data_IF_002209392329
#
_entry.id   IF_002209392329
#
_cell.length_a   1.000
_cell.length_b   1.000
_cell.length_c   1.000
_cell.angle_alpha   90.00
_cell.angle_beta   90.00
_cell.angle_gamma   90.00
#
_symmetry.space_group_name_H-M   'P 1'
#
loop_
_entity.id
_entity.type
_entity.pdbx_description
1 polymer ?
#
# COMPACT_ATOMS: atom_id res chain seq x y z
N UNK A 1 -10.11 -3.16 7.49
CA UNK A 1 -9.12 -2.65 8.58
C UNK A 1 -9.87 -1.18 7.99
N UNK A 2 -10.17 0.01 9.08
CA UNK A 2 -10.39 1.01 8.42
C UNK A 2 -8.90 1.48 7.76
N UNK A 3 -9.26 2.26 7.03
CA UNK A 3 -8.40 2.65 5.37
C UNK A 3 -7.83 4.01 6.02
N UNK A 4 -6.61 4.22 6.29
CA UNK A 4 -6.55 5.45 6.82
C UNK A 4 -6.11 6.32 5.83
N UNK A 5 -6.49 7.81 6.08
CA UNK A 5 -5.84 8.62 4.76
C UNK A 5 -4.96 8.39 4.47
N UNK A 6 -4.73 8.50 3.04
CA UNK A 6 -2.90 8.97 2.39
C UNK A 6 -2.54 10.32 3.98
N UNK A 7 -2.87 11.26 4.01
CA UNK A 7 -2.39 12.07 5.04
C UNK A 7 -2.07 11.24 6.35
N UNK A 8 -2.88 10.13 7.20
CA UNK A 8 -2.21 9.80 7.77
C UNK A 8 -0.90 8.55 7.37
N UNK A 9 -1.33 7.77 6.43
CA UNK A 9 -0.20 7.48 6.11
C UNK A 9 1.20 8.50 5.56
N UNK A 10 1.10 9.23 5.12
CA UNK A 10 2.20 10.29 4.94
C UNK A 10 2.64 10.98 6.77
N UNK A 11 1.69 11.35 7.12
CA UNK A 11 1.95 11.77 8.42
C UNK A 11 2.97 10.61 9.46
N UNK A 12 2.67 9.53 9.57
CA UNK A 12 3.26 7.86 9.99
C UNK A 12 4.73 7.78 9.31
N UNK A 13 4.58 7.80 8.21
CA UNK A 13 6.35 8.41 7.22
C UNK A 13 7.42 9.03 7.78
N UNK A 14 6.39 10.48 7.66
CA UNK A 14 7.03 11.55 8.63
C UNK A 14 7.39 11.24 10.04
N UNK A 15 6.65 10.89 10.24
CA UNK A 15 6.90 10.76 12.29
C UNK A 15 8.25 9.58 12.34
N UNK A 16 8.42 8.48 11.85
CA UNK A 16 9.40 7.77 11.62
C UNK A 16 10.56 8.55 11.49
N UNK A 17 10.61 9.45 10.29
CA UNK A 17 12.04 10.37 10.13
C UNK A 17 11.99 11.20 11.26
N UNK A 18 11.84 11.75 11.91
CA UNK A 18 11.39 12.36 13.04
C UNK A 18 12.24 12.28 14.33
N UNK A 19 12.76 10.97 14.32
CA UNK A 19 13.64 10.68 15.74
C UNK A 19 15.05 11.60 15.88
N UNK A 20 15.69 12.08 15.19
CA UNK A 20 16.53 13.31 15.99
C UNK A 20 16.85 14.68 15.17
N UNK A 21 15.38 14.73 14.47
CA UNK A 21 15.52 16.43 13.69
C UNK A 21 14.87 17.41 14.17
N UNK A 22 13.99 16.95 15.32
CA UNK A 22 13.03 17.97 16.05
C UNK A 22 13.84 19.44 16.50
N UNK A 23 14.73 19.24 16.79
CA UNK A 23 15.31 20.36 17.77
C UNK A 23 15.83 21.03 16.70
N UNK A 24 16.43 21.19 15.78
CA UNK A 24 17.34 22.01 15.20
C UNK A 24 15.96 22.70 13.72
N UNK A 25 14.74 21.90 13.86
CA UNK A 25 13.36 22.90 12.86
C UNK A 25 12.85 23.62 13.80
N UNK A 26 12.68 23.57 15.04
CA UNK A 26 12.13 24.80 16.40
C UNK A 26 13.01 26.00 15.86
N UNK A 27 14.20 25.65 16.20
CA UNK A 27 15.47 26.49 15.76
C UNK A 27 14.90 27.22 14.79
N UNK A 28 14.97 26.59 13.33
CA UNK A 28 14.80 27.11 12.10
C UNK A 28 13.46 27.72 11.91
N UNK A 29 12.20 27.33 12.24
CA UNK A 29 11.29 28.16 12.36
C UNK A 29 10.69 29.05 13.38
N UNK A 30 11.66 29.30 14.61
CA UNK A 30 11.54 30.75 14.68
C UNK A 30 12.48 31.92 14.64
N UNK A 31 13.08 31.49 13.41
CA UNK A 31 13.61 32.37 12.19
C UNK A 31 12.80 32.68 11.37
N UNK A 32 12.10 31.66 10.71
CA UNK A 32 11.36 31.94 9.48
C UNK A 32 10.15 32.73 9.90
N UNK A 33 9.80 32.74 11.10
CA UNK A 33 8.23 33.61 11.27
C UNK A 33 8.52 35.21 11.81
N UNK A 34 9.90 34.99 12.44
CA UNK A 34 10.40 36.57 12.72
C UNK A 34 11.06 37.23 11.21
N UNK A 35 11.22 36.59 10.37
CA UNK A 35 11.69 36.46 8.89
C UNK A 35 10.42 37.39 7.77
N UNK A 36 9.60 36.12 8.27
CA UNK A 36 8.22 36.33 7.39
C UNK A 36 7.23 38.08 8.45
N UNK A 37 7.74 37.85 9.29
CA UNK A 37 7.08 38.87 10.08
C UNK A 37 8.08 40.31 9.88
N UNK A 38 9.02 40.56 9.60
CA UNK A 38 9.89 41.41 9.50
C UNK A 38 9.41 41.91 8.11
N UNK A 39 9.92 40.81 7.16
CA UNK A 39 9.31 41.08 5.61
C UNK A 39 7.70 41.94 5.39
N UNK A 40 6.51 41.45 6.14
CA UNK A 40 5.79 41.61 6.14
C UNK A 40 5.64 43.34 6.47
N UNK A 41 6.13 43.90 8.15
CA UNK A 41 6.84 44.84 8.72
C UNK A 41 7.25 45.87 7.27
N UNK A 42 7.94 45.44 6.91
CA UNK A 42 8.96 45.94 5.90
C UNK A 42 8.28 46.90 4.92
N UNK A 43 7.50 45.72 4.04
CA UNK A 43 6.67 45.96 2.98
C UNK A 43 5.29 46.85 3.41
N UNK A 44 4.86 46.42 4.70
CA UNK A 44 3.61 47.43 5.72
C UNK A 44 4.34 48.79 5.10
N UNK A 45 5.66 49.31 6.21
CA UNK A 45 6.34 50.54 5.59
C UNK A 45 6.62 51.20 4.40
N UNK A 46 6.74 50.20 3.61
CA UNK A 46 7.22 50.58 2.10
C UNK A 46 5.82 50.83 1.39
N UNK A 47 4.40 50.43 1.79
CA UNK A 47 3.30 50.62 1.48
C UNK A 47 2.65 51.86 2.25
N UNK A 48 2.91 52.27 2.91
CA UNK A 48 2.92 53.61 3.91
C UNK A 48 3.90 54.33 3.17
N UNK A 49 5.08 54.30 2.86
CA UNK A 49 5.63 55.45 2.38
C UNK A 49 5.27 55.90 0.99
N UNK A 50 4.82 54.76 0.19
CA UNK A 50 3.89 54.94 -1.91
C UNK A 50 3.09 55.31 -1.27
N UNK A 51 2.06 55.22 -0.05
CA UNK A 51 0.69 56.10 -0.02
C UNK A 51 0.60 57.67 0.15
N UNK A 52 2.12 57.45 1.38
CA UNK A 52 1.97 58.95 1.69
C UNK A 52 2.85 59.25 0.58
N UNK A 53 3.53 58.86 -0.39
CA UNK A 53 4.10 59.50 -1.49
C UNK A 53 3.21 60.65 -2.86
N UNK A 54 1.83 58.94 -2.47
CA UNK A 54 0.54 59.41 -3.85
C UNK A 54 -0.33 60.18 -3.14
N UNK A 55 -0.42 60.22 -1.77
CA UNK A 55 -0.89 61.52 -1.10
C UNK A 55 -0.40 62.89 -1.34
N UNK A 56 0.91 62.81 -0.88
CA UNK A 56 1.61 63.99 -1.34
C UNK A 56 1.59 64.62 -2.80
N UNK A 57 1.95 63.47 -3.57
CA UNK A 57 1.38 63.91 -4.93
C UNK A 57 -0.08 64.54 -5.84
N UNK A 58 -0.63 63.56 -5.00
CA UNK A 58 -2.37 64.31 -4.75
C UNK A 58 -2.64 66.14 -4.38
N UNK A 59 -1.84 66.04 -3.24
CA UNK A 59 -1.90 67.33 -2.64
C UNK A 59 -0.79 68.28 -3.45
N UNK A 60 -0.25 67.76 -4.29
CA UNK A 60 0.70 68.60 -5.25
C UNK A 60 -0.52 69.36 -6.27
N UNK A 61 -1.09 68.39 -6.80
CA UNK A 61 -1.61 68.18 -7.97
C UNK A 61 -3.06 69.21 -7.75
N UNK A 62 -3.63 68.75 -6.06
CA UNK A 62 -4.61 69.71 -6.02
C UNK A 62 -4.30 71.41 -5.76
N UNK A 63 -2.83 71.26 -5.29
CA UNK A 63 -2.21 72.85 -5.15
C UNK A 63 -2.12 73.57 -6.08
N UNK A 64 -1.81 73.33 -7.00
CA UNK A 64 -1.60 73.39 -8.20
C UNK A 64 -2.58 73.90 -9.08
N UNK A 65 -3.52 72.81 -8.92
CA UNK A 65 -5.18 73.18 -9.33
C UNK A 65 -5.76 74.39 -9.19
N UNK A 66 -5.63 75.17 -7.89
CA UNK A 66 -5.51 76.40 -6.83
C UNK A 66 -5.63 77.60 -7.68
N UNK A 67 -5.36 77.83 -8.97
CA UNK A 67 -5.17 79.20 -9.41
C UNK A 67 -5.98 79.45 -10.41
N UNK A 68 -7.21 78.76 -10.06
CA UNK A 68 -8.56 79.20 -11.02
C UNK A 68 -10.10 79.28 -10.39
N UNK A 69 -10.42 79.99 -10.41
CA UNK A 69 -11.47 80.47 -9.19
C UNK A 69 -12.47 79.72 -9.96
N UNK A 70 -13.08 78.73 -9.65
CA UNK A 70 -14.71 78.50 -10.02
C UNK A 70 -15.15 77.73 -8.50
N UNK A 71 -16.73 77.62 -8.06
CA UNK A 71 -17.25 77.01 -7.11
C UNK A 71 -17.54 75.66 -6.93
N UNK A 72 -17.22 74.79 -6.14
CA UNK A 72 -16.65 73.52 -5.56
C UNK A 72 -18.40 72.47 -5.83
N UNK A 73 -18.02 71.57 -6.54
CA UNK A 73 -18.92 70.61 -6.31
C UNK A 73 -17.57 69.78 -6.36
N UNK A 74 -17.85 68.70 -4.91
CA UNK A 74 -17.24 67.99 -4.65
C UNK A 74 -17.34 66.53 -4.97
N UNK A 75 -15.86 65.90 -5.82
CA UNK A 75 -15.40 65.08 -7.22
C UNK A 75 -15.52 63.81 -6.04
N UNK A 76 -16.24 62.92 -6.42
CA UNK A 76 -16.53 61.64 -6.16
C UNK A 76 -15.47 60.71 -6.83
N UNK A 77 -14.44 61.33 -6.96
CA UNK A 77 -13.10 60.93 -8.09
C UNK A 77 -12.13 60.25 -7.54
N UNK A 78 -11.91 59.57 -6.16
CA UNK A 78 -11.34 59.17 -4.91
C UNK A 78 -11.59 57.45 -5.18
N UNK A 79 -12.56 56.95 -5.66
CA UNK A 79 -12.75 55.73 -5.67
C UNK A 79 -12.14 55.08 -7.00
N UNK A 80 -11.88 56.03 -8.18
CA UNK A 80 -11.21 55.02 -9.66
C UNK A 80 -9.90 55.07 -9.86
N UNK A 81 -8.85 55.74 -9.28
CA UNK A 81 -7.58 55.88 -8.99
C UNK A 81 -6.48 54.83 -8.14
N UNK A 82 -7.19 54.16 -7.46
CA UNK A 82 -6.34 53.12 -6.62
C UNK A 82 -6.66 51.56 -6.96
N UNK A 83 -7.27 51.86 -7.82
CA UNK A 83 -7.11 50.44 -8.23
C UNK A 83 -6.14 49.52 -9.47
N UNK A 84 -5.99 50.53 -10.23
CA UNK A 84 -4.96 49.93 -10.96
C UNK A 84 -3.19 49.94 -10.66
N UNK A 85 -3.13 50.81 -9.30
CA UNK A 85 -1.76 50.43 -8.42
C UNK A 85 -1.62 49.51 -7.50
N UNK A 86 -3.21 49.29 -7.10
CA UNK A 86 -3.59 48.26 -6.15
C UNK A 86 -3.40 46.79 -7.03
N UNK A 87 -3.38 46.52 -8.30
CA UNK A 87 -3.81 45.27 -8.90
C UNK A 87 -2.13 45.17 -9.35
N UNK A 88 -1.33 46.18 -9.89
CA UNK A 88 -0.13 46.29 -10.18
C UNK A 88 0.59 45.54 -9.12
N UNK A 89 0.25 46.28 -7.81
CA UNK A 89 1.26 45.44 -6.42
C UNK A 89 0.43 44.35 -6.09
N UNK A 90 -0.57 43.90 -6.27
CA UNK A 90 -0.60 42.50 -6.23
C UNK A 90 -0.60 41.51 -7.30
N UNK A 91 -0.43 41.88 -8.45
CA UNK A 91 0.05 41.19 -9.57
C UNK A 91 1.53 40.70 -9.27
N UNK A 92 2.04 41.53 -8.55
CA UNK A 92 3.36 42.10 -8.51
C UNK A 92 4.18 41.23 -7.49
N UNK A 93 3.19 41.12 -6.18
CA UNK A 93 2.93 40.19 -4.97
C UNK A 93 3.33 39.12 -5.35
N UNK A 94 2.04 38.22 -6.15
CA UNK A 94 2.13 37.57 -6.90
C UNK A 94 2.89 36.66 -7.21
N UNK A 95 3.45 37.18 -8.31
CA UNK A 95 4.80 37.08 -9.68
C UNK A 95 5.65 36.65 -8.37
N UNK A 96 6.50 37.48 -7.36
CA UNK A 96 7.41 37.27 -6.51
C UNK A 96 7.38 36.11 -5.64
N UNK A 97 6.35 35.88 -5.00
CA UNK A 97 5.70 34.90 -4.09
C UNK A 97 6.00 33.62 -4.47
N UNK A 98 5.46 33.64 -6.09
CA UNK A 98 5.49 32.20 -7.33
C UNK A 98 6.75 32.03 -7.31
N UNK A 99 7.62 33.53 -7.89
CA UNK A 99 9.22 32.77 -7.74
C UNK A 99 9.75 32.19 -6.48
N UNK A 100 9.50 32.39 -5.34
CA UNK A 100 9.63 32.00 -4.38
C UNK A 100 9.81 30.43 -3.87
N UNK A 101 8.19 30.65 -4.07
CA UNK A 101 8.06 29.06 -3.82
C UNK A 101 8.29 27.86 -5.22
N UNK A 102 8.27 28.37 -6.39
CA UNK A 102 9.09 27.64 -7.40
C UNK A 102 10.60 27.36 -7.15
N UNK A 103 11.36 28.11 -6.30
CA UNK A 103 12.89 27.76 -6.54
C UNK A 103 12.80 27.25 -4.75
N UNK A 104 11.74 27.41 -3.98
CA UNK A 104 11.89 26.45 -2.70
C UNK A 104 11.71 25.23 -3.38
N UNK A 105 10.45 24.78 -3.91
CA UNK A 105 9.67 23.49 -4.31
C UNK A 105 11.11 22.35 -5.47
N UNK A 106 11.98 23.32 -6.18
CA UNK A 106 12.63 23.16 -7.00
C UNK A 106 14.00 23.39 -6.36
N UNK A 107 14.60 23.55 -5.51
CA UNK A 107 15.71 23.28 -5.01
C UNK A 107 16.14 21.77 -4.38
N UNK A 108 17.38 21.31 -4.87
CA UNK A 108 17.69 20.16 -4.61
C UNK A 108 18.10 20.24 -3.05
N UNK A 109 18.31 20.88 -2.12
CA UNK A 109 18.98 20.80 -0.64
C UNK A 109 17.82 20.36 0.22
N UNK A 110 16.15 21.09 -0.19
CA UNK A 110 15.10 20.81 0.73
C UNK A 110 14.58 19.53 0.65
N UNK A 111 14.71 18.74 1.46
CA UNK A 111 14.01 17.27 1.93
C UNK A 111 12.48 17.81 1.51
N UNK A 112 11.92 16.56 0.84
CA UNK A 112 10.40 16.05 -0.17
C UNK A 112 9.85 16.99 1.14
N UNK A 113 9.63 16.15 2.74
CA UNK A 113 9.06 16.58 3.75
C UNK A 113 8.78 17.86 4.26
N UNK A 114 9.68 18.43 4.25
CA UNK A 114 9.91 20.34 3.83
C UNK A 114 9.28 20.83 2.79
N UNK A 115 9.20 20.19 1.90
CA UNK A 115 8.61 20.69 0.58
C UNK A 115 6.82 20.69 0.96
N UNK A 116 6.50 19.26 1.55
CA UNK A 116 5.33 19.15 1.94
C UNK A 116 4.53 20.17 2.87
N UNK A 117 5.27 20.59 3.93
CA UNK A 117 4.90 21.73 4.84
C UNK A 117 4.84 22.61 4.06
N UNK A 118 5.56 23.30 3.18
CA UNK A 118 5.49 24.20 2.29
C UNK A 118 4.22 24.36 1.43
N UNK A 119 3.98 23.49 0.87
CA UNK A 119 2.65 23.00 0.09
C UNK A 119 1.17 23.19 1.43
N UNK A 120 1.43 22.54 2.90
CA UNK A 120 0.39 22.58 3.60
C UNK A 120 0.40 24.16 4.15
N UNK A 121 1.23 24.32 4.44
CA UNK A 121 1.41 26.13 4.56
C UNK A 121 0.86 27.08 4.02
N UNK A 122 1.29 26.70 2.39
CA UNK A 122 0.45 27.35 1.69
C UNK A 122 -0.76 27.51 0.78
N UNK A 123 -1.48 26.26 1.76
CA UNK A 123 -2.67 25.85 1.78
C UNK A 123 -3.74 25.91 2.19
N UNK A 124 -3.16 25.82 3.62
CA UNK A 124 -3.86 26.07 4.88
C UNK A 124 -3.89 27.70 4.55
N UNK A 125 -2.77 28.09 4.59
CA UNK A 125 -3.17 29.83 4.47
C UNK A 125 -4.31 30.43 3.48
N UNK A 126 -4.53 29.63 2.22
CA UNK A 126 -4.99 29.85 1.27
C UNK A 126 -6.30 28.96 0.48
N UNK A 127 -6.59 28.04 1.00
CA UNK A 127 -7.10 26.64 0.98
C UNK A 127 -8.47 26.98 0.44
N UNK A 128 -8.97 28.37 0.41
CA UNK A 128 -10.42 28.62 0.21
C UNK A 128 -10.41 29.44 -1.33
N UNK A 129 -9.47 29.62 -1.62
CA UNK A 129 -9.44 30.46 -2.89
C UNK A 129 -8.92 29.66 -4.02
N UNK A 130 -9.80 29.37 -5.06
CA UNK A 130 -9.30 28.66 -6.10
C UNK A 130 -8.43 29.38 -6.86
N UNK A 131 -8.27 30.51 -7.34
CA UNK A 131 -7.44 30.97 -7.79
C UNK A 131 -5.85 31.03 -7.56
N UNK A 132 -5.77 30.91 -6.30
CA UNK A 132 -4.02 30.56 -5.59
C UNK A 132 -3.78 29.24 -5.82
N UNK A 133 -4.86 28.53 -5.67
CA UNK A 133 -4.97 26.69 -5.61
C UNK A 133 -4.22 26.94 -7.48
N UNK A 134 -5.08 27.41 -8.09
CA UNK A 134 -4.91 27.42 -9.92
C UNK A 134 -3.48 27.49 -9.88
N UNK A 135 -3.00 28.86 -9.76
CA UNK A 135 -1.78 29.15 -9.86
C UNK A 135 -0.50 28.38 -9.32
N UNK A 136 -1.03 27.11 -8.25
CA UNK A 136 0.19 26.13 -8.16
C UNK A 136 0.17 24.92 -9.52
N UNK A 137 -0.91 24.71 -9.73
CA UNK A 137 -0.85 23.54 -10.84
C UNK A 137 0.12 23.17 -11.92
N UNK A 138 1.06 24.16 -12.54
CA UNK A 138 1.88 23.96 -13.33
C UNK A 138 3.20 23.90 -12.21
N UNK A 139 3.11 23.33 -10.75
CA UNK A 139 4.06 22.66 -10.16
C UNK A 139 3.92 21.48 -10.41
N UNK A 140 2.67 20.60 -9.98
CA UNK A 140 2.29 19.87 -10.37
C UNK A 140 2.51 18.90 -11.23
N UNK A 141 3.11 19.67 -12.88
CA UNK A 141 3.70 18.97 -13.90
C UNK A 141 5.09 19.10 -14.08
N UNK A 142 6.12 20.33 -13.05
CA UNK A 142 7.13 20.17 -12.77
C UNK A 142 7.85 18.94 -12.54
N UNK A 143 8.81 17.93 -13.40
CA UNK A 143 9.34 16.97 -13.13
C UNK A 143 10.91 17.36 -12.02
N UNK A 144 11.01 18.53 -12.26
CA UNK A 144 11.99 19.08 -11.15
C UNK A 144 11.50 18.68 -9.19
N UNK A 145 10.23 18.83 -9.41
CA UNK A 145 9.67 18.75 -7.87
C UNK A 145 9.30 17.26 -7.88
N UNK A 146 9.31 16.72 -6.56
CA UNK A 146 9.29 15.67 -6.38
C UNK A 146 7.79 14.75 -6.35
N UNK A 147 7.78 13.99 -6.84
CA UNK A 147 6.53 13.12 -7.34
C UNK A 147 5.21 13.25 -6.05
N UNK A 148 5.99 13.39 -4.77
CA UNK A 148 4.86 13.30 -3.76
C UNK A 148 4.05 14.81 -3.09
N UNK A 149 5.09 15.60 -3.69
CA UNK A 149 4.89 16.92 -3.62
C UNK A 149 4.18 17.20 -5.15
N UNK A 150 4.28 17.24 -5.86
CA UNK A 150 3.34 17.45 -7.21
C UNK A 150 2.05 16.20 -6.67
N UNK A 151 1.90 15.17 -6.53
CA UNK A 151 0.46 14.87 -5.91
C UNK A 151 -0.18 15.60 -5.09
N UNK A 152 0.02 15.68 -4.51
CA UNK A 152 -0.21 16.75 -2.87
C UNK A 152 -0.56 18.08 -3.08
N UNK A 153 -0.14 19.03 -4.45
CA UNK A 153 -0.73 20.02 -5.05
C UNK A 153 -1.85 20.07 -5.58
N UNK A 154 -1.60 18.28 -6.83
CA UNK A 154 -2.57 17.72 -7.73
C UNK A 154 -3.91 17.81 -6.80
N UNK A 155 -3.93 16.93 -5.62
CA UNK A 155 -5.16 16.08 -5.10
C UNK A 155 -5.83 17.67 -3.98
N UNK A 156 -5.10 18.85 -3.88
CA UNK A 156 -5.61 20.05 -3.01
C UNK A 156 -6.50 21.05 -4.53
N UNK A 157 -5.77 20.88 -5.53
CA UNK A 157 -6.58 21.41 -6.56
C UNK A 157 -7.54 20.45 -7.31
N UNK A 158 -7.63 19.23 -7.15
CA UNK A 158 -8.84 18.77 -7.23
C UNK A 158 -9.77 18.73 -5.85
N UNK A 159 -10.00 18.80 -5.03
CA UNK A 159 -10.91 19.28 -3.89
C UNK A 159 -11.10 20.84 -3.84
N UNK A 160 -10.30 21.40 -4.61
CA UNK A 160 -10.58 22.87 -4.28
C UNK A 160 -11.59 23.07 -6.28
N UNK A 161 -11.45 21.88 -6.90
CA UNK A 161 -12.39 22.32 -8.14
C UNK A 161 -11.64 23.06 -9.20
N UNK A 162 -10.39 22.86 -9.10
CA UNK A 162 -9.54 23.42 -10.33
C UNK A 162 -9.35 22.70 -11.15
N UNK A 163 -9.76 23.05 -12.85
CA UNK A 163 -9.65 22.74 -13.51
C UNK A 163 -8.24 22.36 -14.36
N UNK A 164 -8.28 20.72 -14.83
CA UNK A 164 -7.79 19.85 -15.04
C UNK A 164 -6.44 19.49 -13.69
N UNK A 165 -6.65 19.08 -12.92
CA UNK A 165 -6.25 18.38 -11.49
C UNK A 165 -6.31 17.40 -11.25
N UNK A 166 -7.80 16.78 -11.96
CA UNK A 166 -7.87 15.22 -11.89
C UNK A 166 -6.88 14.67 -12.92
N UNK A 167 -6.57 15.19 -14.39
CA UNK A 167 -6.33 15.00 -14.93
C UNK A 167 -4.53 14.67 -14.59
N UNK A 168 -3.92 15.56 -13.89
CA UNK A 168 -2.86 15.14 -13.34
C UNK A 168 -2.37 14.07 -12.46
N UNK A 169 -3.47 14.32 -11.32
CA UNK A 169 -3.70 12.80 -10.55
C UNK A 169 -3.13 11.72 -11.45
N UNK A 170 -4.44 11.44 -12.65
CA UNK A 170 -4.10 10.36 -13.83
C UNK A 170 -2.81 10.36 -13.82
N UNK A 171 -2.23 11.15 -14.41
CA UNK A 171 -1.24 11.26 -15.24
C UNK A 171 0.00 10.74 -14.16
N UNK A 172 0.03 11.33 -12.63
CA UNK A 172 1.00 10.90 -11.92
C UNK A 172 0.62 8.95 -11.74
N UNK A 173 -0.51 8.96 -11.75
CA UNK A 173 -0.82 7.48 -11.28
C UNK A 173 -0.46 6.44 -12.14
N UNK A 174 -0.18 7.07 -13.89
CA UNK A 174 0.42 6.27 -15.09
C UNK A 174 1.64 6.01 -15.11
N UNK A 175 2.50 7.11 -14.93
CA UNK A 175 3.56 7.57 -15.39
C UNK A 175 4.55 6.52 -14.80
N UNK A 176 5.91 5.73 -15.68
CA UNK A 176 6.35 5.20 -15.31
C UNK A 176 7.63 5.24 -14.52
N UNK A 177 8.05 6.98 -15.03
CA UNK A 177 9.40 7.70 -14.18
C UNK A 177 8.45 7.64 -12.69
N UNK A 178 7.59 7.99 -12.01
CA UNK A 178 7.06 8.28 -10.66
C UNK A 178 7.44 7.29 -9.84
N UNK A 179 7.62 6.98 -8.58
CA UNK A 179 7.63 5.93 -7.65
C UNK A 179 6.32 5.55 -7.39
N UNK A 180 6.50 4.19 -7.20
CA UNK A 180 5.54 3.04 -7.16
C UNK A 180 4.54 3.46 -5.92
N UNK A 181 4.69 3.77 -4.72
CA UNK A 181 4.10 4.50 -4.10
C UNK A 181 3.22 5.49 -4.25
N UNK A 182 3.90 6.56 -5.03
CA UNK A 182 3.00 7.76 -5.46
C UNK A 182 2.12 7.13 -6.67
N UNK A 183 2.51 6.06 -7.45
CA UNK A 183 1.58 6.28 -8.18
C UNK A 183 0.06 5.53 -8.06
N UNK A 184 0.52 4.59 -6.59
CA UNK A 184 -0.67 3.87 -5.48
C UNK A 184 -1.46 4.57 -5.07
N UNK A 185 -0.83 6.09 -4.25
CA UNK A 185 -1.59 7.01 -3.60
C UNK A 185 -2.18 7.81 -4.70
N UNK A 186 -1.74 8.23 -5.82
CA UNK A 186 -2.64 9.05 -6.80
C UNK A 186 -3.92 8.07 -7.54
N UNK A 187 -3.89 6.95 -7.57
CA UNK A 187 -4.40 5.26 -7.47
C UNK A 187 -5.85 5.74 -6.83
N UNK A 188 -5.39 5.51 -5.30
CA UNK A 188 -6.69 6.34 -4.12
C UNK A 188 -6.67 7.29 -4.33
N UNK A 189 -6.19 8.60 -4.36
CA UNK A 189 -7.12 9.73 -4.88
C UNK A 189 -7.74 10.27 -5.63
N UNK A 190 -7.90 9.15 -6.79
CA UNK A 190 -8.41 9.21 -8.11
C UNK A 190 -9.81 8.32 -7.49
N UNK A 191 -9.98 7.42 -6.77
CA UNK A 191 -11.24 6.83 -6.61
C UNK A 191 -12.23 7.77 -5.93
N UNK A 192 -12.12 9.01 -5.26
CA UNK A 192 -12.95 9.80 -5.20
C UNK A 192 -13.19 10.84 -6.53
N UNK A 193 -12.69 10.67 -7.11
CA UNK A 193 -12.84 11.75 -8.63
C UNK A 193 -13.06 11.11 -9.94
N UNK A 194 -12.72 9.86 -10.46
CA UNK A 194 -12.94 8.95 -11.32
C UNK A 194 -12.06 7.60 -11.02
N UNK A 195 -13.64 6.73 -10.27
CA UNK A 195 -13.30 5.27 -10.02
C UNK A 195 -12.96 4.67 -10.96
N UNK A 196 -13.45 4.47 -12.17
CA UNK A 196 -12.73 3.96 -13.42
C UNK A 196 -11.27 3.91 -14.04
N UNK A 197 -10.61 5.15 -14.04
CA UNK A 197 -9.25 5.44 -14.23
C UNK A 197 -8.43 5.05 -12.79
N UNK A 198 -8.62 4.97 -11.61
CA UNK A 198 -8.42 4.41 -10.26
C UNK A 198 -8.60 2.61 -10.43
N UNK A 199 -9.24 2.06 -10.73
CA UNK A 199 -9.12 0.88 -10.84
C UNK A 199 -8.21 0.26 -11.90
N UNK A 200 -7.98 1.07 -13.24
CA UNK A 200 -7.11 0.71 -14.18
C UNK A 200 -5.88 0.97 -13.91
N UNK A 201 -5.78 1.65 -12.87
CA UNK A 201 -4.47 2.07 -12.50
C UNK A 201 -3.83 0.94 -11.38
N UNK A 202 -4.48 0.14 -10.48
CA UNK A 202 -4.88 -0.51 -9.28
C UNK A 202 -4.44 -1.78 -9.84
N UNK A 203 -5.19 -1.90 -11.43
CA UNK A 203 -5.47 -3.10 -11.97
C UNK A 203 -3.91 -3.32 -12.76
N UNK A 204 -3.40 -2.10 -13.10
CA UNK A 204 -1.91 -2.44 -13.60
C UNK A 204 -0.90 -2.43 -12.68
N UNK A 205 -0.93 -1.92 -11.39
CA UNK A 205 0.35 -2.07 -10.70
C UNK A 205 -0.11 -2.87 -9.97
N UNK A 206 -1.28 -4.22 -9.70
CA UNK A 206 -1.26 -5.63 -9.31
C UNK A 206 -0.63 -6.68 -10.55
N UNK A 207 -1.30 -5.93 -11.51
CA UNK A 207 -0.09 -7.11 -12.86
C UNK A 207 1.31 -6.77 -12.88
N UNK A 208 2.00 -5.84 -12.63
CA UNK A 208 3.19 -5.35 -12.80
C UNK A 208 4.19 -6.13 -12.46
N UNK A 209 5.69 -6.65 -12.54
CA UNK A 209 6.27 -7.31 -11.98
C UNK A 209 7.64 -6.34 -11.68
N UNK A 210 7.03 -5.34 -12.00
CA UNK A 210 7.95 -3.95 -11.88
C UNK A 210 7.72 -3.35 -10.12
N UNK A 211 6.27 -3.78 -10.25
CA UNK A 211 5.78 -3.17 -8.95
C UNK A 211 6.02 -4.12 -7.29
N UNK A 212 6.63 -3.73 -6.59
CA UNK A 212 6.82 -4.35 -5.74
C UNK A 212 5.61 -5.13 -4.84
N UNK A 213 6.10 -6.54 -4.30
CA UNK A 213 4.79 -7.62 -4.04
C UNK A 213 3.99 -6.93 -3.49
N UNK A 214 4.46 -6.28 -2.44
CA UNK A 214 2.96 -5.89 -1.07
C UNK A 214 2.14 -4.89 -1.86
N UNK A 215 2.58 -3.98 -2.26
CA UNK A 215 1.75 -2.77 -3.30
C UNK A 215 0.89 -3.49 -4.10
N UNK A 216 1.67 -4.76 -5.08
CA UNK A 216 0.48 -5.58 -6.17
C UNK A 216 -0.50 -5.78 -4.94
N UNK A 217 -0.02 -7.02 -4.30
CA UNK A 217 -1.18 -7.12 -3.08
C UNK A 217 -2.32 -5.89 -2.72
N UNK A 218 -1.62 -4.47 -2.35
CA UNK A 218 -2.67 -3.45 -1.35
C UNK A 218 -3.67 -3.40 -2.86
N UNK A 219 -2.77 -3.35 -4.22
CA UNK A 219 -3.63 -2.96 -4.96
C UNK A 219 -5.05 -3.81 -5.20
N UNK A 220 -4.24 -5.33 -5.68
CA UNK A 220 -5.48 -6.44 -5.68
C UNK A 220 -6.45 -6.44 -4.26
N UNK A 221 -6.21 -5.88 -2.98
CA UNK A 221 -7.13 -6.59 -2.09
C UNK A 221 -8.27 -4.86 -2.10
N UNK A 222 -7.55 -3.78 -2.34
CA UNK A 222 -8.45 -2.50 -2.81
C UNK A 222 -10.06 -3.04 -4.06
N UNK A 223 -9.15 -3.57 -4.89
CA UNK A 223 -10.15 -3.95 -6.57
C UNK A 223 -10.85 -5.22 -5.93
N UNK A 224 -10.71 -6.02 -4.74
CA UNK A 224 -11.57 -7.29 -4.45
C UNK A 224 -12.55 -6.52 -3.64
N UNK A 225 -11.90 -5.76 -2.21
CA UNK A 225 -13.22 -4.94 -1.68
C UNK A 225 -13.99 -4.82 -2.24
N UNK A 226 -13.77 -3.73 -3.31
CA UNK A 226 -14.56 -2.56 -4.12
C UNK A 226 -15.61 -4.09 -4.91
N UNK A 227 -15.20 -4.63 -5.40
CA UNK A 227 -15.74 -5.71 -6.17
C UNK A 227 -16.81 -6.69 -5.22
N UNK A 228 -16.31 -6.76 -3.88
CA UNK A 228 -17.45 -7.74 -3.14
C UNK A 228 -18.47 -6.60 -2.81
N UNK A 229 -17.92 -5.50 -2.70
CA UNK A 229 -19.48 -3.99 -2.49
C UNK A 229 -20.08 -4.47 -3.75
N UNK A 230 -19.86 -4.97 -4.89
CA UNK A 230 -20.94 -4.60 -5.78
C UNK A 230 -20.26 -3.16 -7.04
N UNK A 231 -19.27 -2.54 -6.61
CA UNK A 231 -18.93 -1.22 -6.66
C UNK A 231 -17.83 -1.63 -8.18
N UNK A 232 -17.82 -2.14 -8.50
CA UNK A 232 -17.08 -2.33 -10.00
C UNK A 232 -16.97 -4.20 -10.52
N UNK A 233 -16.57 -4.81 -11.68
CA UNK A 233 -16.31 -5.36 -12.19
C UNK A 233 -15.82 -6.21 -11.56
N UNK A 234 -16.18 -7.74 -11.77
CA UNK A 234 -15.18 -8.38 -11.38
C UNK A 234 -13.89 -9.21 -11.30
N UNK A 235 -13.28 -8.16 -11.53
CA UNK A 235 -11.54 -7.89 -11.78
C UNK A 235 -10.58 -8.58 -10.66
N UNK A 236 -11.36 -8.24 -9.41
CA UNK A 236 -10.74 -8.51 -8.19
C UNK A 236 -10.24 -9.88 -7.63
N UNK A 237 -11.67 -10.17 -7.75
CA UNK A 237 -10.85 -11.89 -7.70
C UNK A 237 -10.41 -12.28 -8.60
N UNK A 238 -10.05 -12.10 -10.10
CA UNK A 238 -9.41 -12.55 -11.19
C UNK A 238 -7.79 -12.12 -10.99
N UNK A 239 -7.39 -10.85 -10.57
CA UNK A 239 -6.25 -9.96 -10.14
C UNK A 239 -5.48 -10.68 -9.10
N UNK A 240 -6.49 -11.15 -7.76
CA UNK A 240 -6.41 -12.24 -6.67
C UNK A 240 -5.61 -13.47 -6.86
N UNK A 241 -6.75 -14.16 -8.21
CA UNK A 241 -5.84 -15.46 -8.34
C UNK A 241 -4.62 -15.40 -9.25
N UNK A 242 -4.52 -14.60 -9.75
CA UNK A 242 -3.47 -14.11 -10.53
C UNK A 242 -2.24 -13.90 -9.66
N UNK A 243 -2.17 -13.39 -8.67
CA UNK A 243 -1.17 -13.55 -7.67
C UNK A 243 -0.76 -14.86 -6.97
N UNK A 244 -1.82 -15.57 -6.73
CA UNK A 244 -1.91 -16.89 -6.09
C UNK A 244 -0.94 -17.81 -7.15
N UNK A 245 -1.19 -17.84 -7.86
CA UNK A 245 -0.26 -18.32 -8.88
C UNK A 245 1.18 -17.74 -9.61
N UNK A 246 1.32 -16.48 -9.12
CA UNK A 246 2.41 -15.90 -9.39
C UNK A 246 3.65 -16.01 -8.97
N UNK A 247 4.85 -16.41 -9.26
CA UNK A 247 6.10 -17.17 -9.08
C UNK A 247 7.24 -15.70 -8.70
N UNK A 248 6.97 -14.82 -9.38
CA UNK A 248 7.73 -13.54 -8.84
C UNK A 248 7.35 -13.09 -7.64
N UNK A 249 6.10 -12.96 -6.90
CA UNK A 249 5.61 -12.98 -5.54
C UNK A 249 6.15 -13.69 -4.39
N UNK A 250 6.24 -13.09 -3.14
CA UNK A 250 6.82 -14.09 -1.93
C UNK A 250 5.12 -14.93 -1.69
N UNK A 251 5.58 -16.25 -1.12
CA UNK A 251 4.80 -17.02 -0.15
C UNK A 251 3.62 -16.59 0.28
N UNK A 252 4.19 -15.10 1.13
CA UNK A 252 3.34 -14.51 1.95
C UNK A 252 1.80 -13.96 1.38
N UNK A 253 2.61 -13.01 0.14
CA UNK A 253 1.12 -12.20 -0.98
C UNK A 253 0.56 -13.40 -1.83
N UNK A 254 1.01 -14.52 -1.88
CA UNK A 254 0.18 -15.62 -2.47
C UNK A 254 -0.71 -16.03 -1.46
N UNK A 255 -0.15 -17.00 -0.22
CA UNK A 255 -0.97 -16.98 0.74
C UNK A 255 -2.60 -16.13 1.43
N UNK A 256 -2.11 -14.70 1.27
CA UNK A 256 -2.63 -13.40 1.69
C UNK A 256 -3.58 -13.36 0.37
N UNK A 257 -3.20 -13.27 -0.66
CA UNK A 257 -4.07 -13.26 -2.19
C UNK A 257 -5.74 -14.94 -1.88
N UNK A 258 -4.50 -15.58 -1.82
CA UNK A 258 -5.92 -16.81 -1.66
C UNK A 258 -6.96 -16.40 -0.24
N UNK A 259 -6.48 -15.80 1.23
CA UNK A 259 -7.27 -15.38 2.40
C UNK A 259 -8.52 -14.78 1.37
N UNK A 260 -7.87 -13.79 0.89
CA UNK A 260 -8.64 -12.38 -0.27
C UNK A 260 -9.97 -13.13 -0.66
N UNK A 261 -9.51 -14.41 -1.48
CA UNK A 261 -10.21 -14.77 -2.76
C UNK A 261 -11.47 -15.68 -1.97
N UNK A 262 -11.74 -15.81 -0.54
CA UNK A 262 -12.50 -16.54 0.03
C UNK A 262 -13.82 -15.64 -0.10
N UNK A 263 -13.81 -14.06 0.28
CA UNK A 263 -14.75 -13.20 0.34
C UNK A 263 -15.80 -13.57 -1.23
N UNK A 264 -14.90 -14.37 -2.54
CA UNK A 264 -15.69 -14.05 -3.79
C UNK A 264 -16.45 -15.39 -4.29
N UNK A 265 -16.56 -16.67 -3.21
CA UNK A 265 -17.04 -17.57 -3.52
C UNK A 265 -16.31 -18.80 -2.98
N UNK A 266 -16.60 -19.93 -2.44
CA UNK A 266 -16.27 -21.63 -2.30
C UNK A 266 -14.82 -21.79 -3.47
N UNK A 267 -16.03 -22.09 -4.54
CA UNK A 267 -15.35 -22.26 -5.85
C UNK A 267 -13.68 -21.79 -5.57
N UNK A 268 -13.95 -20.38 -5.91
CA UNK A 268 -12.59 -19.77 -6.59
C UNK A 268 -11.30 -20.13 -5.16
N UNK A 269 -11.60 -19.63 -3.52
CA UNK A 269 -11.04 -20.06 -2.62
C UNK A 269 -10.55 -21.49 -2.56
N UNK A 270 -11.27 -22.71 -2.88
CA UNK A 270 -10.90 -23.98 -3.49
C UNK A 270 -9.76 -24.04 -4.29
N UNK A 271 -10.20 -23.65 -5.49
CA UNK A 271 -8.51 -23.75 -6.60
C UNK A 271 -7.34 -22.93 -6.31
N UNK A 272 -7.97 -21.83 -5.39
CA UNK A 272 -6.46 -20.98 -5.29
C UNK A 272 -5.91 -21.93 -3.94
N UNK A 273 -6.43 -22.45 -2.81
CA UNK A 273 -6.11 -23.50 -1.97
C UNK A 273 -4.76 -24.39 -2.69
N UNK A 274 -5.87 -25.67 -3.74
CA UNK A 274 -5.49 -26.72 -4.25
C UNK A 274 -4.21 -26.11 -4.93
N UNK A 275 -3.91 -25.18 -5.69
CA UNK A 275 -2.77 -24.63 -6.30
C UNK A 275 -1.39 -24.45 -5.58
N UNK A 276 -1.83 -23.58 -4.26
CA UNK A 276 -0.89 -23.39 -2.97
C UNK A 276 -0.60 -24.61 -2.43
N UNK A 277 -1.26 -25.93 -2.13
CA UNK A 277 -0.91 -27.13 -1.61
C UNK A 277 -0.31 -27.57 -2.40
N UNK A 278 -0.27 -27.71 -3.77
CA UNK A 278 0.78 -28.37 -4.60
C UNK A 278 1.95 -27.90 -5.15
N UNK A 279 2.01 -26.57 -4.84
CA UNK A 279 3.40 -25.72 -5.18
C UNK A 279 4.07 -26.11 -3.93
N UNK A 280 5.90 -26.30 -4.67
CA UNK A 280 6.68 -27.07 -4.08
C UNK A 280 7.72 -25.59 -3.58
N UNK A 281 7.70 -24.73 -4.00
CA UNK A 281 7.81 -23.40 -3.17
C UNK A 281 7.41 -22.99 -1.47
N UNK A 282 6.45 -23.21 -1.79
CA UNK A 282 5.77 -23.22 -0.32
C UNK A 282 6.32 -24.29 0.63
N UNK A 283 6.62 -23.71 1.95
CA UNK A 283 7.27 -24.42 3.07
C UNK A 283 5.67 -26.00 2.88
N UNK A 284 6.56 -27.09 3.74
CA UNK A 284 5.73 -28.51 3.83
C UNK A 284 4.47 -27.48 5.13
N UNK A 285 5.06 -26.72 6.05
CA UNK A 285 3.74 -26.35 6.72
C UNK A 285 2.92 -25.24 6.19
N UNK A 286 3.29 -24.74 5.38
CA UNK A 286 2.39 -23.33 4.53
C UNK A 286 1.47 -24.97 3.43
N UNK A 287 1.88 -25.44 2.74
CA UNK A 287 0.96 -26.70 2.06
C UNK A 287 0.18 -27.84 2.76
N UNK A 288 0.12 -28.01 4.06
CA UNK A 288 -0.61 -28.55 5.03
C UNK A 288 -1.36 -27.39 5.61
N UNK A 289 -1.23 -26.49 5.63
CA UNK A 289 -2.67 -25.25 5.85
C UNK A 289 -3.80 -25.02 5.11
N UNK A 290 -2.83 -25.01 4.04
CA UNK A 290 -3.51 -25.21 2.21
C UNK A 290 -4.55 -26.68 2.22
N UNK A 291 -4.04 -27.61 2.23
CA UNK A 291 -4.88 -29.06 2.26
C UNK A 291 -5.68 -28.86 3.76
N UNK A 292 -5.11 -28.13 4.77
CA UNK A 292 -6.06 -28.32 5.83
C UNK A 292 -7.50 -27.28 5.53
N UNK A 293 -7.23 -25.79 5.51
CA UNK A 293 -8.36 -25.25 4.71
C UNK A 293 -9.28 -25.85 3.44
N UNK A 294 -8.47 -26.73 2.83
CA UNK A 294 -9.67 -27.08 1.71
C UNK A 294 -10.52 -28.52 2.51
N UNK A 295 -10.11 -28.77 3.40
CA UNK A 295 -10.85 -30.05 4.15
C UNK A 295 -11.92 -29.19 4.92
N UNK A 296 -11.66 -28.07 5.50
CA UNK A 296 -12.18 -27.54 6.25
C UNK A 296 -13.63 -26.69 5.25
N UNK A 297 -13.42 -26.46 3.82
CA UNK A 297 -14.18 -25.55 2.93
C UNK A 297 -15.08 -27.09 2.38
N UNK A 298 -14.61 -28.41 2.52
CA UNK A 298 -15.19 -29.23 1.32
C UNK A 298 -14.36 -31.00 1.75
N UNK A 299 -15.06 -31.79 2.31
CA UNK A 299 -14.87 -32.93 2.55
C UNK A 299 -13.66 -33.53 1.51
N UNK A 300 -14.42 -33.70 0.41
CA UNK A 300 -13.96 -34.52 -0.76
C UNK A 300 -12.65 -33.93 -1.43
N UNK A 301 -12.69 -32.09 -1.57
CA UNK A 301 -11.45 -31.51 -1.95
C UNK A 301 -10.80 -31.37 -1.00
N UNK A 302 -10.37 -32.29 0.56
CA UNK A 302 -9.93 -31.92 1.41
C UNK A 302 -9.41 -33.52 1.40
N UNK A 303 -9.61 -34.30 1.03
CA UNK A 303 -9.02 -35.52 1.30
C UNK A 303 -8.40 -35.67 -0.05
N UNK A 304 -9.15 -35.17 -1.07
CA UNK A 304 -7.77 -35.40 -2.52
C UNK A 304 -6.66 -34.46 -1.89
N UNK A 305 -6.34 -33.19 -1.36
CA UNK A 305 -5.75 -32.47 -0.85
C UNK A 305 -4.75 -33.07 -0.11
N UNK A 306 -4.81 -33.93 1.13
CA UNK A 306 -4.09 -34.67 2.08
C UNK A 306 -3.88 -35.76 1.30
N UNK A 307 -4.25 -36.54 0.59
CA UNK A 307 -3.63 -37.44 -0.55
C UNK A 307 -2.80 -37.27 -1.49
N UNK A 308 -2.75 -36.24 -1.79
CA UNK A 308 -1.71 -35.76 -2.62
C UNK A 308 -0.54 -35.56 -1.90
N UNK A 309 -0.88 -35.04 -0.69
CA UNK A 309 0.02 -34.54 0.08
C UNK A 309 0.86 -35.59 0.95
N UNK A 310 0.44 -36.53 1.07
CA UNK A 310 0.70 -37.73 1.72
C UNK A 310 1.69 -38.65 0.61
N UNK A 311 1.44 -38.65 -0.41
CA UNK A 311 1.98 -39.30 -1.44
C UNK A 311 3.15 -38.37 -2.11
N UNK A 312 3.58 -37.01 -1.83
CA UNK A 312 4.17 -36.21 -2.72
C UNK A 312 6.07 -36.43 -2.21
N UNK A 313 6.59 -36.65 -2.61
CA UNK A 313 7.78 -37.46 -2.41
C UNK A 313 9.09 -36.10 -2.16
N UNK A 314 8.78 -34.73 -2.80
CA UNK A 314 9.30 -33.54 -2.30
C UNK A 314 8.92 -33.02 -0.96
N UNK A 315 8.08 -33.57 -0.48
CA UNK A 315 7.64 -33.10 1.46
C UNK A 315 8.82 -33.84 1.93
N UNK A 316 9.29 -33.57 3.30
CA UNK A 316 9.96 -34.30 4.60
C UNK A 316 8.89 -35.01 4.85
N UNK A 317 9.44 -36.29 5.36
CA UNK A 317 8.32 -37.58 5.64
C UNK A 317 7.56 -37.33 6.90
N UNK A 318 7.87 -35.86 7.73
CA UNK A 318 7.22 -35.56 8.80
C UNK A 318 5.61 -35.04 8.45
N UNK A 319 6.23 -34.57 7.00
CA UNK A 319 4.72 -33.50 6.56
C UNK A 319 3.99 -34.84 5.71
N UNK A 320 4.25 -35.70 5.17
CA UNK A 320 3.76 -36.90 4.58
C UNK A 320 3.13 -37.75 5.52
N UNK A 321 3.81 -38.14 6.74
CA UNK A 321 2.83 -38.42 7.75
C UNK A 321 1.88 -38.10 8.09
N UNK A 322 2.01 -36.44 8.76
CA UNK A 322 1.22 -35.85 8.93
C UNK A 322 -0.10 -35.96 8.01
N UNK A 323 0.12 -35.53 6.82
CA UNK A 323 -1.08 -35.70 6.07
C UNK A 323 -1.45 -37.02 5.62
N UNK A 324 -1.21 -38.01 5.91
CA UNK A 324 -1.58 -39.27 6.03
C UNK A 324 -2.32 -40.15 7.30
N UNK A 325 -2.10 -38.94 8.31
CA UNK A 325 -2.99 -39.08 9.74
C UNK A 325 -4.02 -38.07 9.40
N UNK A 326 -4.00 -37.27 8.98
CA UNK A 326 -5.13 -36.49 8.68
C UNK A 326 -5.64 -36.77 7.69
N UNK A 327 -5.54 -37.63 6.43
CA UNK A 327 -6.24 -38.27 5.65
C UNK A 327 -7.02 -39.15 6.31
N UNK A 328 -6.71 -39.89 7.65
CA UNK A 328 -7.09 -40.87 8.25
C UNK A 328 -8.40 -40.64 9.17
N UNK A 329 -7.83 -39.47 9.22
CA UNK A 329 -9.50 -38.83 9.82
C UNK A 329 -10.07 -38.10 9.21
N UNK A 330 -10.37 -38.31 8.22
CA UNK A 330 -11.60 -37.83 7.12
C UNK A 330 -12.00 -39.28 7.05
N UNK A 331 -10.88 -40.31 5.93
CA UNK A 331 -11.42 -41.69 5.54
C UNK A 331 -9.95 -42.54 5.92
N UNK A 332 -10.36 -43.20 6.92
CA UNK A 332 -9.66 -44.32 7.78
C UNK A 332 -8.94 -44.77 6.80
N UNK A 333 -9.39 -45.75 5.75
CA UNK A 333 -8.97 -46.54 4.19
C UNK A 333 -8.25 -45.81 3.89
N UNK A 334 -8.03 -44.43 3.15
CA UNK A 334 -6.72 -44.06 2.36
C UNK A 334 -5.75 -43.63 3.95
N UNK A 335 -6.05 -43.24 4.80
CA UNK A 335 -4.59 -42.59 5.61
C UNK A 335 -4.08 -43.35 6.08
N UNK A 336 -4.70 -45.34 6.67
CA UNK A 336 -3.95 -46.12 6.87
C UNK A 336 -3.39 -47.13 5.88
N UNK A 337 -3.65 -46.67 4.52
CA UNK A 337 -3.01 -47.16 3.10
C UNK A 337 -2.20 -46.11 2.65
N UNK A 338 -1.98 -45.00 3.05
CA UNK A 338 -0.99 -43.76 2.75
C UNK A 338 0.21 -44.20 3.84
N UNK A 339 -0.06 -44.36 5.43
CA UNK A 339 1.00 -44.47 6.18
C UNK A 339 0.96 -46.07 6.13
N UNK A 340 0.85 -47.24 5.73
CA UNK A 340 1.49 -48.30 5.70
C UNK A 340 2.34 -48.31 4.27
N UNK A 341 2.06 -47.69 2.90
CA UNK A 341 2.73 -47.20 2.15
C UNK A 341 4.39 -46.81 2.36
N UNK A 342 3.99 -45.47 3.46
CA UNK A 342 5.16 -44.86 3.98
C UNK A 342 5.93 -46.14 4.82
N UNK A 343 5.17 -46.84 5.76
CA UNK A 343 5.95 -48.05 6.91
C UNK A 343 6.92 -49.17 5.62
N UNK A 344 6.17 -49.15 4.48
CA UNK A 344 6.93 -50.04 3.13
C UNK A 344 8.17 -49.18 3.06
N UNK A 345 8.54 -47.50 2.75
CA UNK A 345 9.19 -46.92 1.90
C UNK A 345 10.45 -47.17 2.64
N UNK A 346 11.63 -48.06 1.78
CA UNK A 346 13.38 -48.42 2.19
C UNK A 346 14.03 -47.17 2.67
N UNK A 347 13.40 -46.27 1.99
CA UNK A 347 14.13 -44.59 2.54
C UNK A 347 13.96 -43.89 3.53
N UNK A 348 13.04 -44.80 3.89
CA UNK A 348 12.66 -43.87 5.33
C UNK A 348 13.32 -44.79 6.49
N UNK A 349 14.02 -44.06 7.45
CA UNK A 349 14.77 -44.20 8.73
C UNK A 349 14.03 -45.12 9.34
N UNK A 350 14.72 -46.00 10.36
CA UNK A 350 13.49 -47.15 11.58
C UNK A 350 12.89 -45.90 12.71
N UNK A 351 13.33 -44.68 12.93
CA UNK A 351 12.53 -43.63 14.17
C UNK A 351 11.52 -42.98 13.58
N UNK A 352 11.72 -42.59 11.89
CA UNK A 352 10.35 -42.31 11.35
C UNK A 352 9.66 -43.33 11.28
N UNK A 353 9.69 -44.61 11.05
CA UNK A 353 8.76 -45.81 11.12
C UNK A 353 7.83 -45.82 12.22
N UNK A 354 8.81 -45.76 13.07
CA UNK A 354 8.02 -45.77 14.59
C UNK A 354 7.24 -44.79 14.87
N UNK A 355 7.29 -43.51 14.22
CA UNK A 355 6.20 -42.46 14.00
C UNK A 355 5.43 -42.63 13.26
N UNK A 356 5.22 -43.27 11.90
CA UNK A 356 4.11 -43.87 11.22
C UNK A 356 3.23 -44.88 12.26
N UNK A 357 3.81 -46.13 12.90
CA UNK A 357 3.36 -46.97 13.34
C UNK A 357 2.94 -46.40 14.61
N UNK A 358 2.89 -45.37 15.04
CA UNK A 358 2.49 -44.45 16.48
C UNK A 358 0.73 -44.11 15.33
N UNK A 359 1.46 -43.30 14.43
CA UNK A 359 -0.07 -42.91 13.87
C UNK A 359 -1.27 -43.86 13.46
N UNK A 360 -0.62 -45.16 12.96
CA UNK A 360 -1.50 -46.37 12.05
C UNK A 360 -2.34 -46.70 13.84
N UNK A 361 -1.32 -46.90 14.92
CA UNK A 361 -2.48 -47.37 16.01
C UNK A 361 -3.15 -46.37 16.27
N UNK A 362 -2.92 -45.11 16.57
CA UNK A 362 -3.93 -43.94 17.13
C UNK A 362 -5.45 -44.25 16.07
N UNK A 363 -5.07 -44.33 15.03
CA UNK A 363 -6.33 -44.46 13.81
C UNK A 363 -7.04 -45.82 14.44
N UNK A 364 -6.50 -46.74 14.41
CA UNK A 364 -7.16 -47.80 14.78
C UNK A 364 -7.60 -47.95 16.23
N UNK A 365 -7.05 -47.24 16.90
CA UNK A 365 -7.24 -47.24 18.57
C UNK A 365 -9.10 -46.22 18.77
N UNK A 366 -9.34 -45.42 17.73
CA UNK A 366 -10.20 -44.46 17.67
C UNK A 366 -11.54 -45.12 17.48
N UNK A 367 -11.50 -46.55 16.78
CA UNK A 367 -12.33 -47.45 16.08
C UNK A 367 -12.43 -48.71 16.80
N UNK A 368 -11.46 -49.14 17.63
CA UNK A 368 -11.96 -50.54 18.30
C UNK A 368 -11.13 -51.46 17.33
N UNK A 369 -10.72 -51.80 16.88
CA UNK A 369 -10.21 -52.21 15.58
C UNK A 369 -9.04 -53.48 16.14
N UNK A 370 -8.90 -54.69 16.37
CA UNK A 370 -8.30 -55.77 16.43
C UNK A 370 -7.03 -56.08 16.07
N UNK A 371 -6.91 -55.43 14.83
CA UNK A 371 -5.75 -55.69 13.72
C UNK A 371 -4.11 -54.92 14.30
N UNK A 372 -4.58 -54.20 14.88
CA UNK A 372 -3.08 -53.54 15.27
C UNK A 372 -2.26 -54.54 15.95
N UNK A 373 -2.33 -55.38 16.77
CA UNK A 373 -1.55 -56.49 17.30
C UNK A 373 -0.98 -56.78 16.39
N UNK A 374 -1.43 -57.31 15.48
CA UNK A 374 -0.41 -58.12 13.99
C UNK A 374 0.46 -57.33 13.39
N UNK A 375 -0.31 -56.35 12.50
CA UNK A 375 -0.04 -54.98 12.64
C UNK A 375 1.65 -54.74 13.29
N UNK A 376 1.26 -54.32 14.28
CA UNK A 376 2.40 -53.57 15.51
C UNK A 376 3.72 -55.04 15.77
N UNK A 377 3.16 -56.23 15.77
CA UNK A 377 4.22 -57.01 15.87
C UNK A 377 4.35 -57.67 14.62
N UNK A 378 3.96 -57.44 13.78
CA UNK A 378 5.04 -57.42 12.31
C UNK A 378 6.39 -56.35 11.97
N UNK A 379 5.65 -55.12 12.56
CA UNK A 379 6.53 -54.14 12.05
C UNK A 379 7.90 -54.25 13.52
N UNK A 380 7.22 -54.27 14.80
CA UNK A 380 7.81 -54.62 15.73
C UNK A 380 8.91 -55.31 15.34
N UNK A 381 8.48 -56.67 14.93
CA UNK A 381 9.57 -57.75 14.54
C UNK A 381 10.49 -57.68 13.44
N UNK A 382 9.96 -56.73 12.95
CA UNK A 382 11.21 -56.80 11.13
C UNK A 382 11.51 -55.46 11.78
N UNK A 383 11.80 -54.67 12.33
CA UNK A 383 12.35 -53.73 13.14
C UNK A 383 13.46 -54.31 14.40
N UNK A 384 13.09 -54.78 15.57
CA UNK A 384 13.40 -55.62 16.13
C UNK A 384 14.43 -56.63 16.07
N UNK A 385 14.12 -57.12 14.67
CA UNK A 385 15.26 -58.48 14.51
C UNK A 385 16.00 -57.68 13.96
N UNK A 386 16.17 -56.49 12.80
CA UNK A 386 16.83 -55.88 12.33
C UNK A 386 18.36 -54.68 13.17
N UNK A 387 17.63 -54.65 14.71
CA UNK A 387 18.04 -53.76 15.78
C UNK A 387 18.97 -55.06 16.58
N UNK A 388 18.07 -56.12 16.44
CA UNK A 388 19.66 -57.49 17.19
C UNK A 388 20.12 -57.99 16.33
N UNK A 389 20.28 -57.72 14.94
CA UNK A 389 21.05 -58.06 14.13
C UNK A 389 21.87 -56.88 13.48
N UNK A 390 22.37 -56.06 14.58
CA UNK A 390 23.51 -55.89 14.23
C UNK A 390 24.84 -56.40 15.12
N UNK A 391 25.47 -56.75 13.57
CA UNK A 391 27.05 -57.89 14.57
C UNK A 391 28.07 -56.94 15.64
N UNK A 392 27.72 -56.94 16.41
CA UNK A 392 29.42 -56.94 17.42
C UNK A 392 29.70 -55.45 17.06
N UNK A 393 29.26 -54.26 17.45
CA UNK A 393 29.95 -53.12 18.23
C UNK A 393 29.30 -52.89 19.60
N UNK A 394 29.19 -53.20 20.68
CA UNK A 394 29.63 -53.23 22.12
C UNK A 394 30.42 -54.06 22.61
N UNK A 395 31.30 -54.22 22.11
CA UNK A 395 32.46 -54.33 23.31
C UNK A 395 33.84 -54.11 23.39
N UNK A 396 33.41 -52.93 23.64
CA UNK A 396 34.70 -51.66 24.06
C UNK A 396 34.86 -50.93 25.07
#
# INVERSE_FOLDING_TARGET
MPVRGVRDRLLDRIAELRGPLTWMAVIAGCGSGVMVGYLQSWFQGLLAVVSASGIILGFRIWANSRSRSAPLQAPRVIGVLFSPIARAIETGRARWWRRIVASALTKPDLSPATKLEIVDLLCGAGAHEPAAIADMLPWAMNGRVPAEVRLAIAVIAARGRVGGAVRIIRSLAEMNDVPFHVRFDAAEELLAFDEAAAERCFEALARSLETPSNLRLEAAAILSERSYQGLTAQQGPEVLALLVGDESVGPWVRIESCKLLRLHGAKRYQRALWSLANDSRLSPAQRLWCAERLADSDVGEGERGWTALAHDARLPFWARIDAAARLGMITEKSGVFALRALLQDPTIDERTKFDVVRKLTLLDLSQANKGVADCLCDALRESLIRVECLPGEIAR
#
